data_IF_049635219098
#
_entry.id   IF_049635219098
#
_cell.length_a   1.000
_cell.length_b   1.000
_cell.length_c   1.000
_cell.angle_alpha   90.00
_cell.angle_beta   90.00
_cell.angle_gamma   90.00
#
_symmetry.space_group_name_H-M   'P 1'
#
loop_
_entity.id
_entity.type
_entity.pdbx_description
1 polymer ?
#
# COMPACT_ATOMS: atom_id res chain seq x y z
N UNK A 1 -4.06 15.58 -45.61
CA UNK A 1 -3.03 15.97 -44.98
C UNK A 1 -3.59 17.44 -44.02
N UNK A 2 -4.44 16.35 -42.85
CA UNK A 2 -5.17 16.72 -41.95
C UNK A 2 -4.63 15.82 -40.69
N UNK A 3 -3.15 16.13 -40.11
CA UNK A 3 -2.56 15.50 -39.01
C UNK A 3 -1.70 16.43 -38.08
N UNK A 4 -2.07 17.41 -37.15
CA UNK A 4 -0.85 17.55 -36.11
C UNK A 4 -1.54 18.52 -35.01
N UNK A 5 -2.47 18.97 -35.03
CA UNK A 5 -3.34 20.18 -34.15
C UNK A 5 -3.88 19.46 -32.86
N UNK A 6 -4.69 18.76 -32.97
CA UNK A 6 -5.55 17.89 -31.72
C UNK A 6 -3.93 16.78 -30.81
N UNK A 7 -3.14 16.55 -31.21
CA UNK A 7 -1.96 15.95 -30.36
C UNK A 7 -0.80 17.25 -29.93
N UNK A 8 -0.89 18.18 -30.08
CA UNK A 8 -0.16 19.43 -29.79
C UNK A 8 -1.05 20.05 -28.39
N UNK A 9 -1.98 20.02 -28.29
CA UNK A 9 -3.03 20.86 -27.48
C UNK A 9 -2.86 19.65 -26.34
N UNK A 10 -2.92 18.72 -26.07
CA UNK A 10 -3.32 17.72 -25.25
C UNK A 10 -1.90 17.98 -24.38
N UNK A 11 -0.62 17.91 -25.14
CA UNK A 11 0.40 18.27 -24.92
C UNK A 11 0.76 19.38 -23.71
N UNK A 12 -0.13 20.62 -24.04
CA UNK A 12 -0.30 21.82 -23.51
C UNK A 12 -0.51 22.20 -22.04
N UNK A 13 -1.51 20.99 -21.83
CA UNK A 13 -2.19 21.03 -20.49
C UNK A 13 -1.30 20.34 -19.01
N UNK A 14 0.27 19.57 -19.61
CA UNK A 14 0.62 18.92 -18.31
C UNK A 14 2.31 19.76 -17.93
N UNK A 15 2.67 21.19 -18.69
CA UNK A 15 4.03 20.67 -18.13
C UNK A 15 4.22 22.92 -18.66
N UNK A 16 4.07 23.52 -17.19
CA UNK A 16 4.98 25.07 -17.48
C UNK A 16 6.37 24.29 -17.75
N UNK A 17 7.04 25.20 -19.06
CA UNK A 17 8.26 25.14 -19.65
C UNK A 17 9.56 24.80 -18.80
N UNK A 18 9.78 24.24 -18.55
CA UNK A 18 11.17 23.98 -17.85
C UNK A 18 12.15 22.77 -18.39
N UNK A 19 13.63 22.87 -17.99
CA UNK A 19 13.73 22.25 -18.61
C UNK A 19 13.85 20.25 -17.91
N UNK A 20 13.59 19.70 -19.08
CA UNK A 20 12.99 18.07 -18.40
C UNK A 20 11.83 17.91 -19.76
N UNK A 21 11.85 16.70 -20.18
CA UNK A 21 10.86 16.18 -20.95
C UNK A 21 9.91 14.93 -19.72
N UNK A 22 8.75 15.07 -19.79
CA UNK A 22 8.00 13.75 -19.65
C UNK A 22 8.95 12.43 -19.80
N UNK A 23 8.65 11.21 -19.45
CA UNK A 23 8.94 10.07 -20.44
C UNK A 23 7.83 9.12 -19.57
N UNK A 24 7.29 8.96 -21.56
CA UNK A 24 6.06 7.85 -21.62
C UNK A 24 6.41 6.87 -20.81
N UNK A 25 5.57 6.17 -20.03
CA UNK A 25 5.80 4.58 -19.05
C UNK A 25 4.56 3.83 -20.15
N UNK A 26 5.34 2.56 -20.35
CA UNK A 26 4.47 1.34 -21.04
C UNK A 26 3.71 0.66 -19.74
N UNK A 27 2.11 0.93 -19.95
CA UNK A 27 1.60 0.53 -18.44
C UNK A 27 0.67 -0.72 -19.23
N UNK A 28 1.45 -2.05 -18.67
CA UNK A 28 1.02 -3.37 -19.48
C UNK A 28 -0.58 -3.95 -18.92
N UNK A 29 -0.85 -3.40 -17.78
CA UNK A 29 -1.69 -4.52 -17.10
C UNK A 29 -3.26 -3.88 -17.72
N UNK A 30 -3.33 -2.90 -18.72
CA UNK A 30 -4.53 -2.62 -19.27
C UNK A 30 -5.89 -3.47 -20.12
N UNK A 31 -4.52 -5.07 -20.42
CA UNK A 31 -5.22 -6.02 -21.07
C UNK A 31 -5.70 -6.99 -20.50
N UNK A 32 -5.13 -6.87 -19.51
CA UNK A 32 -5.60 -7.61 -18.14
C UNK A 32 -7.49 -8.10 -17.80
N UNK A 33 -7.83 -8.94 -17.96
CA UNK A 33 -9.47 -9.50 -18.13
C UNK A 33 -9.62 -9.17 -16.52
N UNK A 34 -9.04 -8.95 -15.34
CA UNK A 34 -9.37 -9.00 -14.03
C UNK A 34 -9.54 -7.00 -13.67
N UNK A 35 -8.72 -6.46 -14.57
CA UNK A 35 -8.97 -4.65 -14.98
C UNK A 35 -9.77 -4.17 -15.80
N UNK A 36 -10.67 -5.36 -16.45
CA UNK A 36 -11.76 -5.22 -17.54
C UNK A 36 -12.96 -4.23 -17.50
N UNK A 37 -13.21 -4.14 -15.94
CA UNK A 37 -14.22 -3.78 -15.60
C UNK A 37 -14.09 -4.16 -13.78
N UNK A 38 -15.01 -2.55 -13.05
CA UNK A 38 -14.84 -2.25 -11.60
C UNK A 38 -14.69 -3.81 -11.03
N UNK A 39 -16.05 -4.64 -11.34
CA UNK A 39 -16.77 -5.43 -11.00
C UNK A 39 -15.78 -6.72 -11.29
N UNK A 40 -15.10 -7.30 -12.37
CA UNK A 40 -14.10 -7.74 -12.51
C UNK A 40 -12.74 -7.49 -11.44
N UNK A 41 -12.76 -6.56 -11.14
CA UNK A 41 -11.65 -6.10 -9.98
C UNK A 41 -12.24 -6.43 -8.60
N UNK A 42 -13.18 -6.06 -8.27
CA UNK A 42 -13.84 -6.60 -7.54
C UNK A 42 -14.07 -8.28 -6.85
N UNK A 43 -14.22 -8.63 -8.11
CA UNK A 43 -14.54 -10.10 -7.69
C UNK A 43 -12.78 -10.63 -7.53
N UNK A 44 -12.04 -10.09 -8.29
CA UNK A 44 -10.20 -10.70 -8.24
C UNK A 44 -9.70 -10.99 -6.99
N UNK A 45 -9.21 -12.24 -7.00
CA UNK A 45 -8.53 -12.81 -5.44
C UNK A 45 -6.76 -11.72 -5.78
N UNK A 46 -6.16 -11.99 -6.77
CA UNK A 46 -5.23 -11.31 -7.42
C UNK A 46 -5.29 -9.92 -8.24
N UNK A 47 -4.46 -9.09 -8.45
CA UNK A 47 -4.40 -8.38 -9.41
C UNK A 47 -2.92 -7.66 -9.95
N UNK A 48 -2.90 -7.84 -11.10
CA UNK A 48 -1.35 -7.30 -11.61
C UNK A 48 -0.53 -6.13 -10.80
N UNK A 49 0.49 -5.84 -10.70
CA UNK A 49 1.12 -4.87 -9.79
C UNK A 49 1.81 -4.22 -10.51
N UNK A 50 1.02 -2.88 -10.63
CA UNK A 50 1.93 -1.71 -11.41
C UNK A 50 3.02 -1.11 -11.22
N UNK A 51 4.49 -1.86 -11.64
CA UNK A 51 5.30 -1.65 -11.18
C UNK A 51 5.93 -0.42 -11.20
N UNK A 52 5.54 0.13 -12.43
CA UNK A 52 6.07 1.98 -13.18
C UNK A 52 5.03 2.77 -11.89
N UNK A 53 4.36 2.35 -10.75
CA UNK A 53 4.12 3.20 -9.90
C UNK A 53 5.47 3.31 -9.11
N UNK A 54 5.31 4.85 -8.58
CA UNK A 54 6.53 5.31 -7.04
C UNK A 54 6.52 4.74 -5.98
N UNK A 55 7.32 4.24 -5.74
CA UNK A 55 6.82 3.45 -4.65
C UNK A 55 8.01 3.96 -3.76
N UNK A 56 7.89 3.94 -2.29
CA UNK A 56 8.60 4.42 -1.30
C UNK A 56 9.75 3.26 -0.90
N UNK A 57 9.20 2.18 -0.58
CA UNK A 57 9.95 0.61 -1.05
C UNK A 57 9.45 0.14 -2.38
N UNK A 58 10.29 -0.74 -3.09
CA UNK A 58 9.78 -1.58 -4.15
C UNK A 58 9.16 -3.02 -3.77
N UNK A 59 8.34 -3.40 -4.99
CA UNK A 59 7.53 -4.65 -4.90
C UNK A 59 8.09 -5.57 -5.58
N UNK A 60 8.64 -6.54 -5.40
CA UNK A 60 8.77 -7.53 -5.88
C UNK A 60 7.99 -8.22 -6.71
N UNK A 61 6.75 -8.64 -5.75
CA UNK A 61 5.90 -9.12 -6.95
C UNK A 61 5.26 -9.05 -7.89
N UNK A 62 4.93 -9.85 -9.01
CA UNK A 62 4.05 -9.43 -10.27
C UNK A 62 2.82 -9.10 -9.87
N UNK A 63 2.47 -9.38 -8.61
CA UNK A 63 0.91 -9.53 -8.65
C UNK A 63 0.50 -9.50 -6.86
N UNK A 64 -0.43 -8.37 -6.84
CA UNK A 64 -0.79 -8.02 -5.42
C UNK A 64 -2.29 -9.30 -5.09
N UNK A 65 -2.41 -9.50 -3.25
CA UNK A 65 -3.52 -9.77 -3.16
C UNK A 65 -4.32 -8.82 -3.09
N UNK A 66 -5.36 -9.06 -3.64
CA UNK A 66 -6.39 -8.15 -3.48
C UNK A 66 -7.37 -8.21 -1.87
N UNK A 67 -7.29 -7.34 -1.13
CA UNK A 67 -7.52 -7.57 0.66
C UNK A 67 -8.96 -7.42 0.27
N UNK A 68 -9.57 -8.07 1.06
CA UNK A 68 -11.25 -7.65 0.96
C UNK A 68 -11.28 -6.45 2.04
N UNK A 69 -10.39 -6.18 2.88
CA UNK A 69 -10.78 -4.66 3.39
C UNK A 69 -10.13 -3.81 2.50
N UNK A 70 -9.64 -3.82 1.12
CA UNK A 70 -9.37 -2.38 0.37
C UNK A 70 -10.38 -2.09 0.16
N UNK A 71 -11.61 -3.02 -0.48
CA UNK A 71 -13.07 -2.41 -1.45
C UNK A 71 -13.58 -1.51 -0.39
N UNK A 72 -13.59 -1.95 1.53
CA UNK A 72 -14.01 -1.14 2.48
C UNK A 72 -13.67 0.50 2.24
N UNK A 73 -11.79 0.43 2.85
CA UNK A 73 -11.46 1.26 3.01
C UNK A 73 -11.29 2.36 1.50
N UNK A 74 -11.60 1.74 0.74
CA UNK A 74 -11.60 2.51 -0.59
C UNK A 74 -12.92 3.77 -0.79
N UNK A 75 -13.71 2.64 -0.63
CA UNK A 75 -15.00 3.32 -0.37
C UNK A 75 -15.53 4.35 0.85
N UNK A 76 -14.31 4.09 1.98
CA UNK A 76 -14.73 4.87 2.48
C UNK A 76 -13.98 6.23 2.76
N UNK A 77 -12.95 6.07 1.67
CA UNK A 77 -11.82 7.73 1.24
C UNK A 77 -13.17 8.37 0.69
N UNK A 78 -13.43 7.64 -0.54
CA UNK A 78 -14.55 8.28 -1.57
C UNK A 78 -15.92 9.01 -0.30
N UNK A 79 -16.08 8.57 0.35
CA UNK A 79 -17.07 8.76 0.97
C UNK A 79 -16.74 10.17 1.29
N UNK A 80 -15.51 10.27 1.98
CA UNK A 80 -14.97 11.27 2.78
C UNK A 80 -14.76 12.51 1.75
N UNK A 81 -14.22 11.74 0.73
CA UNK A 81 -14.26 13.31 -0.60
C UNK A 81 -15.78 13.65 -1.04
N UNK A 82 -16.51 12.62 -1.28
CA UNK A 82 -17.58 13.03 -2.29
C UNK A 82 -19.01 13.70 -0.82
N UNK A 83 -19.01 13.21 0.04
CA UNK A 83 -19.86 13.25 1.04
C UNK A 83 -19.54 14.16 1.97
N UNK A 84 -18.32 13.91 2.75
CA UNK A 84 -17.72 14.28 4.06
C UNK A 84 -18.12 14.27 5.49
N UNK A 85 -17.93 14.35 6.50
CA UNK A 85 -18.00 13.96 7.80
C UNK A 85 -19.12 15.54 8.23
N UNK A 86 -20.46 15.05 9.07
CA UNK A 86 -21.18 16.62 9.53
C UNK A 86 -21.45 17.51 8.27
N UNK A 87 -21.33 17.50 6.75
CA UNK A 87 -21.62 18.47 6.10
C UNK A 87 -20.41 18.65 5.47
N UNK A 88 -19.05 18.49 6.28
CA UNK A 88 -17.84 19.11 5.61
C UNK A 88 -17.10 17.76 4.76
N UNK A 89 -16.42 18.24 3.39
CA UNK A 89 -16.32 17.17 2.40
C UNK A 89 -14.57 17.49 2.73
N UNK A 90 -14.04 16.38 2.75
CA UNK A 90 -12.68 15.98 3.44
C UNK A 90 -11.95 16.27 1.87
N UNK A 91 -10.58 17.07 2.10
CA UNK A 91 -9.51 17.42 0.81
C UNK A 91 -8.54 16.39 1.18
N UNK A 92 -8.15 15.82 2.39
CA UNK A 92 -6.60 15.15 2.22
C UNK A 92 -7.27 14.26 3.01
N UNK A 93 -6.47 12.84 3.29
CA UNK A 93 -6.43 11.61 3.82
C UNK A 93 -5.41 11.22 4.19
N UNK A 94 -4.79 11.07 5.55
CA UNK A 94 -3.90 9.89 5.73
C UNK A 94 -4.40 8.73 6.43
N UNK A 95 -4.11 7.56 5.60
CA UNK A 95 -3.68 5.98 5.86
C UNK A 95 -2.83 5.66 6.14
N UNK A 96 -2.67 5.30 8.00
CA UNK A 96 -2.06 4.80 8.33
C UNK A 96 -2.22 3.75 9.22
N UNK A 97 -1.01 3.28 9.83
CA UNK A 97 -1.15 1.95 10.38
C UNK A 97 0.68 1.31 10.60
N UNK A 98 0.70 0.33 10.88
CA UNK A 98 1.71 -0.54 11.50
C UNK A 98 3.16 -0.67 9.68
N UNK A 99 4.38 0.15 10.60
CA UNK A 99 5.68 -0.30 8.96
C UNK A 99 4.61 -1.89 8.72
N UNK A 100 4.96 -1.90 6.91
CA UNK A 100 4.87 -3.63 6.82
C UNK A 100 3.49 -4.27 6.86
N UNK A 101 2.00 -3.33 6.94
CA UNK A 101 0.45 -4.10 6.81
C UNK A 101 0.20 -3.81 5.67
N UNK A 102 1.03 -3.46 4.50
CA UNK A 102 0.67 -3.43 3.24
C UNK A 102 -0.10 -2.04 2.39
N UNK A 103 0.10 -0.90 3.01
CA UNK A 103 -0.33 0.63 2.68
C UNK A 103 -0.12 0.82 1.44
N UNK A 104 1.70 0.48 0.73
CA UNK A 104 2.05 0.46 -0.25
C UNK A 104 1.35 -0.19 -1.05
N UNK A 105 0.78 -1.15 -1.14
CA UNK A 105 0.16 -1.75 -1.93
C UNK A 105 -1.37 -1.39 -2.01
N UNK A 106 -1.70 -1.15 -0.78
CA UNK A 106 -3.22 -0.13 -0.79
C UNK A 106 -3.32 0.89 -2.30
N UNK A 107 -2.16 1.66 -2.14
CA UNK A 107 -2.18 2.33 -2.86
C UNK A 107 -2.22 1.94 -4.11
N UNK A 108 -1.73 0.83 -4.49
CA UNK A 108 -1.39 0.37 -6.02
C UNK A 108 -2.79 -0.22 -6.31
N UNK A 109 -3.58 -0.85 -5.40
CA UNK A 109 -4.93 -1.04 -5.70
C UNK A 109 -5.94 0.42 -5.78
N UNK A 110 -5.84 1.57 -4.86
CA UNK A 110 -6.43 2.59 -4.94
C UNK A 110 -6.16 3.35 -6.59
N UNK A 111 -4.93 3.31 -6.82
CA UNK A 111 -4.57 3.72 -8.03
C UNK A 111 -5.59 2.81 -9.33
N UNK A 112 -5.28 1.13 -9.31
CA UNK A 112 -5.91 0.79 -10.18
C UNK A 112 -7.35 0.79 -10.78
N UNK A 113 -7.88 0.89 -8.98
CA UNK A 113 -9.68 1.17 -9.18
C UNK A 113 -10.05 2.59 -9.37
N UNK A 114 -9.77 3.30 -9.25
CA UNK A 114 -9.45 4.78 -9.37
C UNK A 114 -9.39 5.08 -10.64
N UNK A 115 -8.38 5.00 -11.74
CA UNK A 115 -8.45 4.91 -12.85
C UNK A 115 -9.79 4.31 -13.76
N UNK A 116 -10.50 2.92 -12.87
CA UNK A 116 -11.25 2.48 -14.12
C UNK A 116 -12.72 3.01 -13.47
N UNK A 117 -12.72 3.80 -12.70
CA UNK A 117 -14.12 4.28 -11.79
C UNK A 117 -14.27 5.96 -12.57
N UNK A 118 -12.89 6.03 -12.78
CA UNK A 118 -12.86 7.35 -13.37
C UNK A 118 -11.72 7.82 -13.88
N UNK A 119 -12.12 7.08 -15.57
CA UNK A 119 -11.54 7.36 -16.65
C UNK A 119 -11.20 9.02 -17.36
N UNK A 120 -11.58 9.96 -16.88
CA UNK A 120 -11.39 11.12 -17.53
C UNK A 120 -10.13 11.99 -15.98
N UNK A 121 -10.52 11.38 -15.16
CA UNK A 121 -9.60 11.49 -13.96
C UNK A 121 -7.91 11.62 -14.28
N UNK A 122 -7.69 12.38 -13.32
CA UNK A 122 -6.10 12.72 -13.56
C UNK A 122 -5.53 12.26 -12.39
N UNK A 123 -4.50 11.25 -12.12
CA UNK A 123 -3.84 10.64 -11.27
C UNK A 123 -2.20 11.07 -10.52
N UNK A 124 -1.76 11.68 -10.08
CA UNK A 124 -0.79 12.21 -10.02
C UNK A 124 -0.21 10.85 -8.15
N UNK A 125 0.69 10.29 -9.13
CA UNK A 125 1.40 9.39 -7.69
C UNK A 125 2.82 9.98 -6.84
N UNK A 126 2.97 10.27 -6.35
CA UNK A 126 4.08 10.72 -5.62
C UNK A 126 4.63 9.70 -4.57
N UNK A 127 6.21 9.34 -4.57
CA UNK A 127 6.81 8.56 -3.93
C UNK A 127 8.06 9.40 -3.08
N UNK A 128 7.89 9.51 -1.55
CA UNK A 128 8.58 9.83 -0.34
C UNK A 128 9.71 8.95 0.04
N UNK A 129 11.25 9.14 0.09
CA UNK A 129 11.74 8.51 1.11
C UNK A 129 11.72 8.39 2.60
N UNK A 130 12.24 8.14 3.49
CA UNK A 130 12.44 8.13 5.06
C UNK A 130 12.68 9.38 5.55
N UNK A 131 13.14 9.99 4.74
CA UNK A 131 13.47 11.61 5.30
C UNK A 131 12.53 13.04 4.50
N UNK A 132 11.52 12.09 4.34
CA UNK A 132 10.53 13.00 3.54
C UNK A 132 10.63 14.20 2.25
N UNK A 133 11.82 13.38 1.63
CA UNK A 133 12.37 13.68 0.44
C UNK A 133 11.32 13.15 -0.59
N UNK A 134 11.42 14.02 -1.79
CA UNK A 134 10.51 12.98 -3.50
C UNK A 134 11.74 12.23 -3.99
N UNK A 135 11.00 11.20 -4.07
CA UNK A 135 11.79 9.95 -4.54
C UNK A 135 11.57 10.32 -6.14
N UNK A 136 9.99 10.08 -6.42
CA UNK A 136 9.85 9.30 -7.57
C UNK A 136 8.25 10.42 -7.94
N UNK A 137 7.96 10.77 -9.14
CA UNK A 137 6.60 11.55 -9.69
C UNK A 137 6.58 10.22 -10.70
N UNK A 138 4.99 9.86 -10.85
CA UNK A 138 4.35 9.39 -11.89
C UNK A 138 2.95 10.38 -12.13
N UNK A 139 2.63 10.56 -13.43
CA UNK A 139 0.92 10.84 -13.40
C UNK A 139 0.21 10.24 -14.78
N UNK A 140 -1.12 9.57 -14.39
CA UNK A 140 -2.10 8.90 -15.09
C UNK A 140 -2.69 10.01 -15.88
N UNK A 141 -2.85 10.43 -17.24
CA UNK A 141 -3.97 11.11 -17.74
C UNK A 141 -3.86 10.56 -19.31
N UNK A 142 -5.61 10.83 -19.29
CA UNK A 142 -6.02 10.45 -20.80
C UNK A 142 -5.84 9.08 -21.13
N UNK A 143 -5.63 8.12 -20.55
CA UNK A 143 -5.24 6.33 -20.59
C UNK A 143 -3.55 6.57 -20.07
N UNK A 144 -3.11 7.32 -20.40
CA UNK A 144 -1.21 7.12 -20.37
C UNK A 144 -0.76 7.66 -19.42
N UNK A 145 0.49 6.58 -18.78
CA UNK A 145 1.52 7.09 -17.98
C UNK A 145 2.35 7.69 -18.29
N UNK A 146 3.29 8.88 -17.17
CA UNK A 146 4.27 9.36 -17.46
C UNK A 146 4.92 9.67 -16.33
N UNK A 147 6.60 9.28 -16.21
CA UNK A 147 7.25 9.67 -15.15
C UNK A 147 7.64 11.49 -15.36
N UNK A 148 7.43 12.03 -14.08
CA UNK A 148 7.89 13.15 -14.47
C UNK A 148 8.99 14.03 -13.49
N UNK A 149 9.97 14.51 -14.19
CA UNK A 149 10.78 15.28 -13.71
C UNK A 149 10.59 15.90 -12.40
N UNK A 150 11.28 16.08 -11.13
CA UNK A 150 10.80 16.82 -9.70
C UNK A 150 10.87 18.52 -10.45
N UNK A 151 11.41 18.88 -11.53
CA UNK A 151 11.61 20.59 -11.98
C UNK A 151 10.36 20.83 -12.71
N UNK A 152 9.25 19.58 -13.12
CA UNK A 152 8.09 20.13 -14.04
C UNK A 152 7.53 20.13 -13.11
N UNK A 153 6.66 21.78 -12.69
CA UNK A 153 4.90 22.06 -12.07
C UNK A 153 4.07 21.21 -12.54
N UNK A 154 3.31 20.53 -11.73
CA UNK A 154 2.02 19.89 -11.48
C UNK A 154 0.88 20.85 -10.99
N UNK A 155 0.24 21.24 -12.59
CA UNK A 155 -0.82 22.19 -12.37
C UNK A 155 -1.89 20.80 -11.85
N UNK A 156 -2.59 21.94 -10.85
CA UNK A 156 -3.71 20.37 -10.18
C UNK A 156 -5.36 21.28 -10.65
N UNK A 157 -6.13 20.47 -10.49
CA UNK A 157 -7.22 20.78 -10.66
C UNK A 157 -8.23 20.39 -10.08
N UNK A 158 -9.83 20.24 -9.89
CA UNK A 158 -10.81 19.51 -9.32
C UNK A 158 -11.12 18.37 -9.42
N UNK A 159 -10.25 17.89 -10.22
CA UNK A 159 -10.41 16.36 -11.56
C UNK A 159 -9.18 15.08 -10.79
N UNK A 160 -8.43 15.63 -10.41
CA UNK A 160 -6.88 15.50 -10.06
C UNK A 160 -6.96 14.76 -8.67
N UNK A 161 -6.71 13.61 -8.37
CA UNK A 161 -6.60 12.88 -6.79
C UNK A 161 -4.91 12.62 -7.04
N UNK A 162 -3.85 13.07 -5.77
CA UNK A 162 -3.25 12.79 -5.72
C UNK A 162 -2.88 11.43 -4.84
N UNK A 163 -2.01 10.20 -5.24
CA UNK A 163 -1.58 9.45 -4.65
C UNK A 163 0.13 9.52 -3.58
N UNK A 164 0.03 9.24 -3.02
CA UNK A 164 1.46 9.80 -2.00
C UNK A 164 1.51 8.21 -0.82
N UNK A 165 2.98 7.98 -1.74
CA UNK A 165 3.58 6.96 -0.73
C UNK A 165 4.92 7.08 0.56
N UNK A 166 4.21 7.37 1.57
CA UNK A 166 5.74 8.09 2.45
C UNK A 166 4.94 9.65 2.45
N UNK A 167 5.19 9.73 3.77
CA UNK A 167 4.99 11.46 4.35
C UNK A 167 5.58 12.39 3.66
N UNK A 168 5.04 13.07 2.96
CA UNK A 168 5.71 14.71 2.83
C UNK A 168 6.54 15.37 3.62
N UNK A 169 7.63 16.19 3.45
CA UNK A 169 7.88 17.72 4.58
C UNK A 169 7.15 18.21 3.97
N UNK A 170 6.65 18.89 3.11
CA UNK A 170 5.49 19.73 2.94
C UNK A 170 4.23 19.21 1.88
N UNK A 171 3.24 20.19 2.59
CA UNK A 171 1.65 19.77 1.95
C UNK A 171 1.90 20.13 0.20
N UNK A 172 1.51 18.89 -0.32
CA UNK A 172 1.36 18.64 -1.86
C UNK A 172 0.19 19.99 -2.29
N UNK A 173 0.91 20.66 -3.30
CA UNK A 173 -0.35 21.45 -3.48
C UNK A 173 -1.48 21.08 -4.36
N UNK A 174 -2.10 19.81 -4.07
CA UNK A 174 -3.39 19.60 -4.91
C UNK A 174 -4.45 19.45 -4.50
N UNK A 175 -5.66 19.88 -4.70
CA UNK A 175 -7.06 19.20 -3.89
C UNK A 175 -7.36 18.45 -3.16
N UNK A 176 -7.33 17.04 -3.75
CA UNK A 176 -7.42 15.86 -3.09
C UNK A 176 -6.55 15.08 -3.37
N UNK A 177 -5.72 14.63 -1.91
CA UNK A 177 -4.76 13.78 -1.99
C UNK A 177 -5.25 12.51 -1.13
N UNK A 178 -4.79 11.42 -1.32
CA UNK A 178 -3.96 10.20 -0.34
C UNK A 178 -2.83 9.99 0.13
N UNK A 179 -2.72 10.21 1.52
CA UNK A 179 -1.26 9.84 1.89
C UNK A 179 -1.35 8.65 2.91
N UNK A 180 -0.13 7.46 1.85
CA UNK A 180 0.04 6.03 3.02
C UNK A 180 1.13 6.08 3.55
N UNK A 181 1.13 6.16 5.03
CA UNK A 181 2.92 5.98 5.92
C UNK A 181 2.14 5.83 6.76
N UNK A 182 3.38 5.15 7.39
CA UNK A 182 3.56 4.65 8.57
C UNK A 182 3.79 5.87 9.80
N UNK A 183 2.75 5.66 10.66
CA UNK A 183 3.21 7.25 12.11
C UNK A 183 4.71 7.87 11.63
N UNK A 184 4.42 9.01 11.76
CA UNK A 184 5.31 10.05 11.55
C UNK A 184 4.86 11.41 12.23
N UNK A 185 5.43 11.48 13.63
CA UNK A 185 4.97 12.62 14.39
C UNK A 185 5.10 13.81 13.48
N UNK A 186 5.99 14.10 12.86
CA UNK A 186 5.80 15.75 12.16
C UNK A 186 4.99 15.93 11.27
N UNK A 187 4.56 14.57 10.25
CA UNK A 187 3.17 14.93 9.13
C UNK A 187 2.26 14.86 10.41
N UNK A 188 2.24 14.19 11.03
CA UNK A 188 0.80 14.00 12.15
C UNK A 188 0.50 15.39 12.98
N UNK A 189 1.57 16.06 13.06
CA UNK A 189 1.22 17.21 13.95
C UNK A 189 1.26 18.29 12.99
N UNK A 190 1.46 18.40 11.94
CA UNK A 190 0.99 19.62 10.52
C UNK A 190 -0.74 19.11 10.38
N UNK A 191 -0.80 17.78 10.20
CA UNK A 191 -2.28 17.58 9.65
C UNK A 191 -3.37 17.66 10.49
N UNK A 192 -2.78 17.01 12.28
CA UNK A 192 -3.89 17.79 12.97
C UNK A 192 -4.58 19.24 13.02
N UNK A 193 -3.54 20.13 12.37
CA UNK A 193 -4.30 21.18 12.38
C UNK A 193 -5.42 21.65 11.04
N UNK A 194 -5.35 21.07 10.36
CA UNK A 194 -6.30 20.60 9.25
C UNK A 194 -7.44 19.72 9.08
N UNK A 195 -8.45 20.98 8.99
CA UNK A 195 -9.83 20.93 9.33
C UNK A 195 -10.51 19.97 8.58
N UNK A 196 -10.11 20.03 7.13
CA UNK A 196 -10.14 19.55 6.07
C UNK A 196 -9.68 17.74 5.53
N UNK A 197 -8.91 17.66 7.09
CA UNK A 197 -7.95 15.96 7.18
C UNK A 197 -8.81 15.10 7.88
N UNK A 198 -8.60 13.93 7.35
CA UNK A 198 -9.17 12.73 8.14
C UNK A 198 -8.30 11.89 8.12
N UNK A 199 -8.26 10.75 9.39
CA UNK A 199 -7.18 9.89 9.42
C UNK A 199 -8.06 8.92 9.78
N UNK A 200 -7.32 7.52 8.84
CA UNK A 200 -7.27 6.62 8.67
C UNK A 200 -6.82 5.57 8.93
N UNK A 201 -6.96 4.49 9.92
CA UNK A 201 -5.98 3.35 10.35
C UNK A 201 -6.25 2.03 9.30
N UNK A 202 -5.19 1.56 8.43
CA UNK A 202 -5.19 0.40 7.38
C UNK A 202 -5.30 -0.84 8.10
N UNK A 203 -6.43 -1.47 8.15
CA UNK A 203 -6.50 -2.98 8.33
C UNK A 203 -5.32 -3.78 8.40
N UNK A 204 -4.93 -4.49 9.99
CA UNK A 204 -3.87 -5.28 9.92
C UNK A 204 -4.48 -6.95 9.07
N UNK A 205 -3.49 -7.55 9.27
CA UNK A 205 -3.69 -8.97 8.90
C UNK A 205 -4.26 -9.85 9.31
N UNK A 206 -5.42 -10.38 8.92
CA UNK A 206 -5.54 -12.06 9.91
C UNK A 206 -4.99 -12.79 9.40
N UNK A 207 -5.08 -13.76 10.30
CA UNK A 207 -4.55 -15.25 9.97
C UNK A 207 -4.77 -15.56 8.37
N UNK A 208 -6.50 -15.85 8.15
CA UNK A 208 -6.68 -16.29 7.45
C UNK A 208 -6.69 -15.66 6.11
N UNK A 209 -6.25 -14.45 6.40
CA UNK A 209 -5.99 -13.72 4.56
C UNK A 209 -4.78 -13.71 4.71
N UNK A 210 -3.83 -14.14 5.42
CA UNK A 210 -2.02 -13.96 5.43
C UNK A 210 -2.27 -15.69 4.36
N UNK A 211 -2.55 -16.51 5.14
CA UNK A 211 -2.80 -17.82 4.30
C UNK A 211 -3.16 -18.03 3.33
N UNK A 212 -4.33 -17.39 2.45
CA UNK A 212 -5.21 -16.91 1.78
C UNK A 212 -4.19 -16.79 0.49
N UNK A 213 -3.49 -15.30 1.51
CA UNK A 213 -2.61 -14.41 0.09
C UNK A 213 -1.35 -15.52 0.06
N UNK A 214 -0.80 -16.25 1.05
CA UNK A 214 0.09 -17.32 0.28
C UNK A 214 -0.07 -18.22 -0.29
N UNK A 215 -1.05 -18.66 -0.40
CA UNK A 215 -1.75 -19.72 -1.27
C UNK A 215 -2.06 -19.10 -3.03
N UNK A 216 -2.57 -18.12 -3.10
CA UNK A 216 -2.98 -17.33 -4.62
C UNK A 216 -1.96 -16.97 -5.03
N UNK A 217 -0.62 -16.04 -4.24
CA UNK A 217 0.47 -16.06 -4.77
C UNK A 217 1.72 -16.84 -4.62
N UNK A 218 1.04 -18.03 -4.64
CA UNK A 218 2.09 -19.10 -4.71
C UNK A 218 3.48 -18.60 -4.05
N UNK A 219 3.61 -18.13 -2.92
CA UNK A 219 4.82 -17.95 -2.33
C UNK A 219 4.83 -19.12 -1.36
N UNK A 220 4.25 -19.56 -1.46
CA UNK A 220 4.77 -21.14 -0.37
C UNK A 220 5.51 -22.12 -1.35
N UNK A 221 5.66 -21.67 -2.50
CA UNK A 221 6.82 -22.72 -3.47
C UNK A 221 8.05 -21.77 -3.30
N UNK A 222 7.90 -20.15 -3.05
CA UNK A 222 8.80 -19.34 -3.12
C UNK A 222 10.24 -19.64 -1.48
N UNK A 223 9.25 -20.46 -0.19
CA UNK A 223 10.33 -20.88 0.96
C UNK A 223 10.99 -21.42 0.72
N UNK A 224 11.62 -21.58 1.00
CA UNK A 224 13.45 -22.44 0.85
C UNK A 224 12.95 -22.88 2.07
N UNK A 225 13.20 -24.83 2.07
CA UNK A 225 13.37 -25.61 3.04
C UNK A 225 13.76 -24.95 4.27
N UNK A 226 12.99 -24.52 5.27
CA UNK A 226 14.14 -24.44 6.67
C UNK A 226 15.13 -25.24 6.97
N UNK A 227 16.12 -25.05 7.06
CA UNK A 227 17.95 -25.96 7.07
C UNK A 227 17.43 -26.70 8.72
N UNK A 228 17.86 -27.79 8.71
CA UNK A 228 17.52 -29.03 9.80
C UNK A 228 17.67 -28.00 11.25
N UNK A 229 18.56 -27.21 11.16
CA UNK A 229 19.48 -26.14 12.42
C UNK A 229 18.40 -24.58 12.76
N UNK A 230 17.99 -24.67 11.46
CA UNK A 230 16.92 -23.86 12.19
C UNK A 230 15.26 -24.45 12.62
N UNK A 231 15.53 -25.63 11.89
CA UNK A 231 14.36 -26.24 12.61
C UNK A 231 14.38 -26.76 14.34
N UNK A 232 15.68 -26.75 14.01
CA UNK A 232 16.32 -27.31 15.73
C UNK A 232 15.98 -25.84 17.10
N UNK A 233 16.46 -24.51 15.91
CA UNK A 233 16.75 -23.38 16.95
C UNK A 233 15.28 -23.02 17.10
N UNK A 234 13.94 -23.33 16.30
CA UNK A 234 12.95 -23.09 16.10
C UNK A 234 11.94 -23.74 16.93
N UNK A 235 12.52 -25.33 17.47
CA UNK A 235 11.83 -25.94 18.32
C UNK A 235 11.00 -26.99 17.66
N UNK A 236 11.22 -27.28 16.52
CA UNK A 236 10.93 -28.21 15.19
C UNK A 236 10.76 -29.90 15.73
N UNK A 237 9.59 -30.55 16.52
CA UNK A 237 10.22 -31.70 17.28
C UNK A 237 9.91 -32.95 15.93
N UNK A 238 10.94 -34.04 15.24
CA UNK A 238 11.23 -34.59 14.45
C UNK A 238 10.27 -35.60 14.29
N UNK A 239 9.40 -35.67 15.14
CA UNK A 239 8.16 -36.75 15.35
C UNK A 239 6.85 -36.57 16.10
N UNK A 240 5.97 -35.60 15.74
CA UNK A 240 4.87 -35.51 16.22
C UNK A 240 3.72 -35.26 15.49
N UNK A 241 2.64 -36.47 15.54
CA UNK A 241 1.40 -36.76 15.05
C UNK A 241 1.15 -35.56 13.76
N UNK A 242 0.47 -35.88 13.19
CA UNK A 242 0.08 -34.52 11.93
C UNK A 242 -1.04 -34.09 12.00
N UNK A 243 -1.81 -34.43 13.17
CA UNK A 243 -2.85 -34.27 13.84
C UNK A 243 -3.07 -33.03 14.77
N UNK A 244 -2.88 -31.52 14.26
CA UNK A 244 -3.00 -30.56 15.02
C UNK A 244 -2.43 -29.89 16.52
N UNK A 245 -1.04 -29.56 15.93
CA UNK A 245 -0.05 -29.23 16.97
C UNK A 245 -0.16 -27.89 16.98
N UNK A 246 -0.86 -27.23 17.69
CA UNK A 246 -1.07 -25.45 17.77
C UNK A 246 0.16 -24.73 17.86
N UNK A 247 1.25 -25.49 17.95
CA UNK A 247 2.87 -24.63 18.42
C UNK A 247 3.51 -24.97 16.34
N UNK A 248 3.00 -26.19 15.99
CA UNK A 248 3.39 -25.89 14.59
C UNK A 248 2.61 -25.10 13.98
N UNK A 249 1.43 -25.03 14.27
CA UNK A 249 0.60 -23.96 13.08
C UNK A 249 0.80 -22.25 13.70
N UNK A 250 1.40 -22.60 14.90
CA UNK A 250 1.84 -20.82 15.46
C UNK A 250 3.06 -20.44 15.18
N UNK A 251 4.43 -21.75 14.80
CA UNK A 251 5.25 -21.48 13.91
C UNK A 251 5.18 -21.47 12.35
N UNK A 252 4.42 -22.35 11.86
CA UNK A 252 3.92 -21.54 10.33
C UNK A 252 3.36 -20.60 10.02
N UNK A 253 2.83 -20.28 11.18
CA UNK A 253 2.48 -18.85 11.57
C UNK A 253 3.41 -17.77 11.10
N UNK A 254 3.89 -18.14 12.29
CA UNK A 254 5.68 -16.67 12.17
C UNK A 254 6.36 -16.89 10.86
N UNK A 255 6.61 -18.17 10.59
CA UNK A 255 7.05 -17.92 9.32
C UNK A 255 6.15 -17.57 7.58
N UNK A 256 4.92 -17.73 7.77
CA UNK A 256 4.02 -17.16 6.96
C UNK A 256 3.93 -15.66 7.19
N UNK A 257 3.27 -15.09 8.42
CA UNK A 257 3.74 -14.21 8.94
C UNK A 257 4.67 -13.49 8.37
N UNK A 258 5.83 -13.75 8.89
CA UNK A 258 6.93 -13.42 8.58
C UNK A 258 7.24 -13.14 7.23
N UNK A 259 7.39 -14.43 6.57
CA UNK A 259 7.90 -14.29 5.15
C UNK A 259 6.60 -13.54 3.82
N UNK A 260 5.31 -13.67 4.39
CA UNK A 260 4.34 -13.00 3.68
C UNK A 260 4.18 -11.61 3.88
N UNK A 261 4.45 -11.28 5.12
CA UNK A 261 4.47 -9.84 5.87
C UNK A 261 5.96 -9.44 4.68
N UNK A 262 6.72 -10.29 4.80
CA UNK A 262 8.15 -9.48 3.80
C UNK A 262 8.07 -9.21 2.95
N UNK A 263 7.32 -10.74 1.83
CA UNK A 263 6.73 -10.07 0.61
C UNK A 263 5.56 -9.11 0.27
N UNK A 264 4.79 -9.11 0.64
CA UNK A 264 3.38 -8.43 0.62
C UNK A 264 3.93 -7.15 1.38
N UNK A 265 4.26 -6.74 2.31
CA UNK A 265 4.32 -5.97 3.57
C UNK A 265 5.60 -5.18 3.49
N UNK A 266 6.59 -5.54 3.06
CA UNK A 266 8.44 -5.42 3.75
C UNK A 266 9.86 -5.30 2.76
N UNK A 267 10.26 -5.12 1.64
CA UNK A 267 11.13 -5.70 1.34
C UNK A 267 12.27 -5.26 1.50
N UNK A 268 12.46 -4.95 2.23
CA UNK A 268 13.62 -4.04 3.00
C UNK A 268 14.35 -3.98 3.87
N UNK A 269 14.14 -4.96 4.88
CA UNK A 269 15.25 -4.80 6.28
C UNK A 269 15.47 -6.33 6.29
N UNK A 270 17.50 -5.99 6.73
CA UNK A 270 18.37 -7.21 7.43
C UNK A 270 17.79 -7.70 7.63
N UNK A 271 17.67 -9.31 8.22
CA UNK A 271 17.59 -10.42 8.92
C UNK A 271 17.78 -10.00 10.39
N UNK A 272 18.74 -9.48 10.80
CA UNK A 272 18.90 -9.04 12.28
C UNK A 272 17.70 -8.31 13.04
N UNK A 273 16.87 -7.49 12.52
CA UNK A 273 15.74 -6.77 13.22
C UNK A 273 14.74 -7.91 13.44
N UNK A 274 14.53 -8.82 12.86
CA UNK A 274 13.31 -9.46 12.83
C UNK A 274 14.17 -10.71 14.64
N UNK A 275 15.12 -10.88 14.43
CA UNK A 275 16.13 -11.70 15.66
C UNK A 275 15.54 -11.16 17.03
N UNK A 276 15.34 -9.60 16.67
CA UNK A 276 14.84 -9.14 18.02
C UNK A 276 13.62 -8.86 18.89
N UNK A 277 12.69 -9.08 17.68
CA UNK A 277 11.20 -9.29 17.81
C UNK A 277 11.31 -10.87 18.46
N UNK A 278 11.71 -11.74 17.66
CA UNK A 278 11.61 -12.81 18.06
C UNK A 278 12.38 -13.02 19.65
N UNK A 279 13.49 -12.70 19.67
CA UNK A 279 13.86 -12.90 21.23
C UNK A 279 13.05 -12.48 21.96
N UNK A 280 11.84 -10.93 21.93
CA UNK A 280 11.02 -10.37 23.09
C UNK A 280 9.83 -11.22 22.99
N UNK A 281 9.72 -11.94 22.25
CA UNK A 281 8.06 -12.54 22.19
C UNK A 281 8.43 -13.96 23.02
N UNK A 282 9.61 -14.65 22.72
CA UNK A 282 10.44 -15.70 23.67
C UNK A 282 10.47 -15.63 24.76
N UNK A 283 11.15 -14.27 25.39
CA UNK A 283 11.02 -13.63 26.81
C UNK A 283 9.82 -13.64 27.12
N UNK A 284 8.74 -13.51 26.53
CA UNK A 284 7.25 -13.04 27.03
C UNK A 284 6.56 -14.49 27.36
N UNK A 285 6.87 -15.31 26.48
CA UNK A 285 7.18 -16.84 27.26
C UNK A 285 7.58 -17.50 28.11
N UNK A 286 8.70 -17.05 28.49
CA UNK A 286 9.13 -17.30 29.90
C UNK A 286 8.74 -16.57 31.21
N UNK A 287 7.57 -15.57 31.00
CA UNK A 287 7.09 -14.79 32.04
C UNK A 287 5.57 -15.54 32.42
N UNK A 288 5.22 -16.25 33.14
CA UNK A 288 4.33 -16.81 33.43
C UNK A 288 3.46 -15.17 33.75
N UNK A 289 2.99 -14.72 32.67
CA UNK A 289 2.14 -13.71 32.85
C UNK A 289 0.40 -14.37 33.30
N UNK A 290 -0.17 -14.43 34.49
CA UNK A 290 -1.46 -14.72 34.86
C UNK A 290 -2.20 -13.63 34.11
N UNK A 291 -3.30 -14.15 33.78
CA UNK A 291 -4.37 -13.43 32.43
C UNK A 291 -5.02 -12.15 33.65
N UNK A 292 -4.40 -11.43 33.87
CA UNK A 292 -4.92 -10.03 34.10
C UNK A 292 -5.80 -9.53 32.89
N UNK A 293 -7.49 -10.06 33.96
CA UNK A 293 -9.01 -9.26 33.29
C UNK A 293 -8.94 -8.70 34.04
N UNK A 294 -9.07 -7.19 33.48
CA UNK A 294 -9.83 -6.23 33.47
C UNK A 294 -10.82 -5.44 32.89
N UNK A 295 -12.16 -6.27 33.63
CA UNK A 295 -13.55 -5.74 33.12
C UNK A 295 -13.55 -4.70 34.37
N UNK A 296 -13.64 -3.27 34.35
CA UNK A 296 -14.59 -2.67 35.27
C UNK A 296 -14.52 -0.99 34.07
N UNK A 297 -15.65 -0.92 34.08
CA UNK A 297 -16.52 -0.04 33.77
C UNK A 297 -15.73 1.73 33.69
N UNK A 298 -16.63 1.75 32.55
CA UNK A 298 -16.07 3.56 32.77
C UNK A 298 -17.69 4.54 32.57
N UNK A 299 -18.58 4.63 33.41
CA UNK A 299 -19.13 5.86 33.89
C UNK A 299 -18.41 6.67 33.82
#
# INVERSE_FOLDING_TARGET
>A
METSAEGAAKKAMLVLEVPGHPKEVECPELSDARLASRDALLDALTLPYPHYLPMQFEFEQSELYARQCYTICYARIMHLFDVGTCGQQMRHVTVTGTPGNGKSVFLAYCFLRYRLEHPDARIIVLSYNRQSKLKRRFVWIDGQGYEIPSSIALLNDEKTITLIDGPPDVEPNSCRWICFTSPNKTWEATMHKDTFHSRLFHPLWDYEELYAAACVLNLMEQLEPVEEEERQLYGFEPNVNPEVNEVDAIKVRTIIFGFVARVCLYPGIPYEAFESLLEAINSMKSADLEPVLVLEEIA
#
